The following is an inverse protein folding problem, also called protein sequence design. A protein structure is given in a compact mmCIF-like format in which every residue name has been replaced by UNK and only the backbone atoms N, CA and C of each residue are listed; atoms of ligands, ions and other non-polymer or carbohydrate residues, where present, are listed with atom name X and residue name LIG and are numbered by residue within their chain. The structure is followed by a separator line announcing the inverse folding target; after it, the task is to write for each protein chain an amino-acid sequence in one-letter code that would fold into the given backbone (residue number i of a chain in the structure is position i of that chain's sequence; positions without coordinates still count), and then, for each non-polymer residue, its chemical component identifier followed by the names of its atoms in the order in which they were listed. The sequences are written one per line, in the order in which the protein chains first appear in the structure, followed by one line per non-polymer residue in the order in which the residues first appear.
data_IF_441812503333
#
_entry.id   IF_441812503333
#
_cell.length_a   1.000
_cell.length_b   1.000
_cell.length_c   1.000
_cell.angle_alpha   90.00
_cell.angle_beta   90.00
_cell.angle_gamma   90.00
#
_symmetry.space_group_name_H-M   'P 1'
#
loop_
_entity.id
_entity.type
_entity.pdbx_description
1 polymer ?
#
# COMPACT_ATOMS: atom_id res chain seq x y z
N UNK A 1 -22.95 -10.73 6.21
CA UNK A 1 -22.18 -9.46 5.81
C UNK A 1 -21.74 -10.05 4.39
N UNK A 2 -21.88 -9.07 3.54
CA UNK A 2 -21.24 -9.38 1.94
C UNK A 2 -19.93 -9.89 2.11
N UNK A 3 -19.69 -10.74 1.35
CA UNK A 3 -18.18 -11.10 1.26
C UNK A 3 -17.41 -10.35 0.36
N UNK A 4 -16.33 -10.23 1.10
CA UNK A 4 -14.80 -9.07 0.65
C UNK A 4 -15.02 -9.49 -0.79
N UNK A 5 -14.72 -8.52 -1.49
CA UNK A 5 -14.60 -9.10 -3.08
C UNK A 5 -13.24 -8.67 -3.64
N UNK A 6 -12.50 -9.10 -4.46
CA UNK A 6 -11.35 -9.45 -4.46
C UNK A 6 -11.26 -9.54 -6.13
N UNK A 7 -10.46 -8.93 -6.90
CA UNK A 7 -9.83 -8.85 -8.22
C UNK A 7 -8.57 -9.61 -8.80
N UNK A 8 -8.55 -10.35 -9.18
CA UNK A 8 -7.36 -11.32 -9.77
C UNK A 8 -7.43 -10.85 -11.05
N UNK A 9 -6.05 -10.17 -11.60
CA UNK A 9 -5.52 -9.63 -12.63
C UNK A 9 -4.70 -10.14 -13.59
N UNK A 10 -4.39 -11.32 -14.07
CA UNK A 10 -3.50 -12.15 -14.32
C UNK A 10 -4.10 -12.59 -15.95
N UNK A 11 -2.84 -12.59 -16.82
CA UNK A 11 -3.00 -13.58 -18.76
C UNK A 11 -2.97 -15.43 -17.82
N UNK A 12 -2.25 -15.54 -17.17
CA UNK A 12 -2.47 -17.12 -16.83
C UNK A 12 -3.27 -17.88 -16.30
N UNK A 13 -4.50 -18.55 -16.89
CA UNK A 13 -5.59 -18.62 -16.38
C UNK A 13 -5.52 -20.14 -15.60
N UNK A 14 -4.25 -20.32 -15.39
CA UNK A 14 -3.85 -21.67 -14.22
C UNK A 14 -3.93 -21.00 -12.89
N UNK A 15 -3.29 -19.79 -12.97
CA UNK A 15 -2.67 -18.78 -11.54
C UNK A 15 -4.24 -17.81 -11.72
N UNK A 16 -5.40 -17.52 -12.32
CA UNK A 16 -6.68 -17.00 -12.24
C UNK A 16 -7.41 -18.18 -11.23
N UNK A 17 -7.47 -19.54 -11.96
CA UNK A 17 -8.54 -20.31 -11.38
C UNK A 17 -8.09 -20.62 -10.06
N UNK A 18 -6.91 -21.09 -9.87
CA UNK A 18 -6.16 -20.99 -8.54
C UNK A 18 -6.67 -20.33 -7.54
N UNK A 19 -6.33 -19.27 -7.79
CA UNK A 19 -6.95 -18.61 -6.71
C UNK A 19 -8.23 -17.57 -6.55
N UNK A 20 -8.77 -18.02 -7.40
CA UNK A 20 -10.54 -18.08 -7.58
C UNK A 20 -11.06 -19.03 -6.63
N UNK A 21 -10.54 -20.43 -7.27
CA UNK A 21 -10.75 -21.63 -5.82
C UNK A 21 -10.17 -21.55 -4.50
N UNK A 22 -9.27 -21.02 -4.00
CA UNK A 22 -8.37 -21.06 -3.14
C UNK A 22 -9.17 -19.81 -2.25
N UNK A 23 -9.40 -18.70 -2.77
CA UNK A 23 -9.65 -17.57 -1.89
C UNK A 23 -11.34 -17.40 -2.04
N UNK A 24 -12.06 -18.38 -3.04
CA UNK A 24 -13.47 -18.74 -2.82
C UNK A 24 -13.54 -19.39 -1.44
N UNK A 25 -13.22 -20.20 -1.48
CA UNK A 25 -12.76 -21.28 -0.43
C UNK A 25 -12.79 -20.50 0.98
N UNK A 26 -11.71 -19.48 1.25
CA UNK A 26 -12.03 -18.97 2.72
C UNK A 26 -13.09 -17.61 2.20
N UNK A 27 -13.90 -17.24 1.42
CA UNK A 27 -14.78 -17.02 1.76
C UNK A 27 -15.09 -15.62 1.01
N UNK A 28 -14.38 -14.96 0.41
CA UNK A 28 -13.68 -14.21 -0.76
C UNK A 28 -14.97 -14.16 -1.70
N UNK A 29 -15.42 -12.79 -2.48
CA UNK A 29 -16.14 -12.77 -3.52
C UNK A 29 -15.17 -12.35 -4.81
N UNK A 30 -14.89 -13.46 -5.58
CA UNK A 30 -13.47 -13.38 -6.26
C UNK A 30 -13.86 -13.33 -7.65
N UNK A 31 -13.79 -11.68 -7.90
CA UNK A 31 -13.50 -11.68 -9.50
C UNK A 31 -12.61 -11.53 -10.63
N UNK A 32 -12.56 -12.49 -11.86
CA UNK A 32 -11.18 -12.37 -13.02
C UNK A 32 -11.32 -11.76 -14.09
N UNK A 33 -9.99 -11.19 -13.97
CA UNK A 33 -10.04 -10.36 -15.44
C UNK A 33 -7.94 -10.84 -16.09
N UNK A 34 -8.30 -11.15 -17.11
CA UNK A 34 -7.25 -11.84 -18.32
C UNK A 34 -6.26 -10.79 -18.78
N UNK A 35 -6.59 -9.35 -18.25
CA UNK A 35 -6.29 -8.51 -19.08
C UNK A 35 -6.65 -6.52 -18.44
N UNK A 36 -6.18 -5.62 -18.69
CA UNK A 36 -6.24 -4.56 -18.62
C UNK A 36 -7.54 -4.11 -18.54
N UNK A 37 -8.37 -4.51 -19.95
CA UNK A 37 -9.28 -3.87 -20.05
C UNK A 37 -10.80 -4.58 -19.45
N UNK A 38 -10.22 -6.22 -19.43
CA UNK A 38 -11.12 -6.94 -18.21
C UNK A 38 -11.33 -6.19 -17.49
N UNK A 39 -9.78 -5.91 -16.57
CA UNK A 39 -9.87 -5.02 -15.35
C UNK A 39 -11.00 -4.32 -15.45
N UNK A 40 -10.59 -3.01 -16.50
CA UNK A 40 -11.88 -2.10 -16.20
C UNK A 40 -13.01 -2.15 -16.17
N UNK A 41 -13.49 -3.49 -16.69
CA UNK A 41 -14.96 -3.58 -17.08
C UNK A 41 -15.75 -3.90 -15.59
N UNK A 42 -14.81 -4.99 -15.15
CA UNK A 42 -14.79 -5.70 -13.72
C UNK A 42 -14.97 -4.35 -12.46
N UNK A 43 -14.25 -3.26 -12.76
CA UNK A 43 -14.54 -2.42 -11.92
C UNK A 43 -15.73 -1.35 -12.32
N UNK A 44 -15.84 -0.85 -13.00
CA UNK A 44 -17.31 -0.90 -13.15
C UNK A 44 -18.52 -1.82 -13.19
N UNK A 45 -17.88 -2.87 -13.14
CA UNK A 45 -19.16 -3.81 -12.20
C UNK A 45 -19.44 -3.54 -10.54
N UNK A 46 -18.56 -3.71 -10.14
CA UNK A 46 -18.41 -3.56 -8.68
C UNK A 46 -17.23 -3.26 -8.27
N UNK A 47 -16.90 -2.10 -7.26
CA UNK A 47 -15.62 -1.96 -6.97
C UNK A 47 -14.74 -2.96 -6.06
N UNK A 48 -13.53 -3.72 -6.19
CA UNK A 48 -13.43 -4.70 -5.65
C UNK A 48 -12.80 -3.75 -4.22
N UNK A 49 -12.85 -4.41 -2.95
CA UNK A 49 -11.47 -3.77 -1.80
C UNK A 49 -9.85 -4.22 -1.86
N UNK A 50 -9.80 -5.21 -2.60
CA UNK A 50 -8.29 -5.37 -3.11
C UNK A 50 -8.35 -6.02 -4.69
N UNK A 51 -7.12 -5.34 -5.13
CA UNK A 51 -6.80 -5.98 -6.60
C UNK A 51 -5.49 -6.85 -6.61
N UNK A 52 -5.27 -7.65 -6.90
CA UNK A 52 -4.50 -8.88 -7.15
C UNK A 52 -3.92 -8.78 -8.68
N UNK A 53 -2.96 -8.03 -9.04
CA UNK A 53 -2.15 -7.51 -10.34
C UNK A 53 -1.26 -8.00 -10.56
N UNK A 54 -1.20 -8.84 -11.87
CA UNK A 54 0.42 -8.96 -12.29
C UNK A 54 0.93 -8.23 -13.27
N UNK A 55 2.23 -8.09 -12.89
CA UNK A 55 2.88 -6.86 -13.88
C UNK A 55 3.18 -7.39 -15.17
N UNK A 56 3.73 -8.79 -15.77
CA UNK A 56 3.58 -9.18 -16.86
C UNK A 56 2.38 -9.68 -17.40
N UNK A 57 1.68 -8.86 -17.32
CA UNK A 57 0.44 -8.82 -18.79
C UNK A 57 0.61 -8.17 -20.16
N UNK A 58 0.23 -9.17 -21.00
CA UNK A 58 0.42 -8.61 -22.41
C UNK A 58 -0.46 -7.81 -22.83
N UNK A 59 0.19 -6.72 -23.52
CA UNK A 59 0.06 -5.70 -24.28
C UNK A 59 -0.41 -3.92 -23.09
N UNK A 60 -0.92 -4.33 -22.04
CA UNK A 60 -0.54 -3.13 -20.47
C UNK A 60 0.11 -3.69 -20.08
N UNK A 61 1.53 -3.41 -19.72
CA UNK A 61 2.24 -3.10 -18.43
C UNK A 61 0.97 -3.05 -17.10
N UNK A 62 1.49 -3.97 -15.83
CA UNK A 62 1.09 -4.13 -14.51
C UNK A 62 1.14 -3.07 -14.30
N UNK A 63 2.48 -1.98 -14.35
CA UNK A 63 2.92 -0.76 -13.37
C UNK A 63 1.91 0.32 -14.10
N UNK A 64 1.12 0.65 -15.68
CA UNK A 64 1.16 1.30 -15.77
C UNK A 64 -0.79 1.15 -15.45
N UNK A 65 -1.13 0.13 -15.23
CA UNK A 65 -2.93 -0.52 -14.66
C UNK A 65 -2.84 0.07 -12.99
N UNK A 66 -1.40 -0.42 -12.39
CA UNK A 66 -1.12 0.26 -10.78
C UNK A 66 -1.43 1.82 -10.84
N UNK A 67 -0.87 2.55 -11.42
CA UNK A 67 -0.99 3.86 -11.62
C UNK A 67 -2.12 4.20 -12.08
N UNK A 68 -3.23 3.29 -13.22
CA UNK A 68 -4.59 4.03 -13.08
C UNK A 68 -5.41 3.97 -12.28
N UNK A 69 -5.15 2.53 -11.59
CA UNK A 69 -6.08 2.26 -9.78
C UNK A 69 -5.68 2.98 -8.88
N UNK A 70 -4.50 3.55 -8.98
CA UNK A 70 -4.36 4.35 -7.80
C UNK A 70 -4.50 6.02 -7.94
N UNK A 71 -4.67 6.27 -9.27
CA UNK A 71 -5.69 7.68 -9.40
C UNK A 71 -6.90 7.71 -9.69
N UNK A 72 -7.40 6.57 -9.76
CA UNK A 72 -9.27 6.65 -10.32
C UNK A 72 -9.88 5.64 -8.81
N UNK A 73 -9.32 4.65 -8.37
CA UNK A 73 -9.69 4.10 -7.14
C UNK A 73 -9.38 3.43 -5.56
N UNK A 74 -9.84 4.02 -5.23
CA UNK A 74 -9.73 3.65 -3.61
C UNK A 74 -9.55 1.87 -3.36
N UNK A 75 -8.83 1.65 -4.02
CA UNK A 75 -8.49 -0.02 -3.29
C UNK A 75 -6.98 -0.48 -3.19
N UNK A 76 -7.27 -1.48 -2.53
CA UNK A 76 -5.65 -2.15 -2.10
C UNK A 76 -5.02 -2.44 -3.49
N UNK A 77 -3.79 -2.27 -3.57
CA UNK A 77 -3.01 -3.03 -4.73
C UNK A 77 -1.54 -4.05 -4.36
N UNK A 78 -2.21 -5.46 -4.52
CA UNK A 78 -1.19 -6.06 -4.31
C UNK A 78 -0.32 -6.55 -5.61
N UNK A 79 0.76 -6.17 -6.07
CA UNK A 79 1.65 -6.60 -6.97
C UNK A 79 1.88 -8.00 -7.01
N UNK A 80 1.90 -8.91 -8.21
CA UNK A 80 2.14 -10.33 -8.44
C UNK A 80 3.47 -10.41 -9.75
N UNK A 81 4.38 -10.52 -8.91
CA UNK A 81 5.63 -10.49 -9.82
C UNK A 81 6.62 -11.46 -10.11
N UNK A 82 7.43 -11.83 -11.60
CA UNK A 82 8.05 -12.80 -11.70
C UNK A 82 8.92 -13.32 -10.52
N UNK A 83 10.02 -14.17 -10.83
CA UNK A 83 10.83 -14.41 -10.04
C UNK A 83 11.90 -13.39 -10.47
N UNK A 84 12.71 -13.14 -9.23
CA UNK A 84 14.01 -12.28 -9.80
C UNK A 84 14.35 -10.46 -10.21
N UNK A 85 13.08 -10.07 -10.24
CA UNK A 85 13.03 -8.72 -11.22
C UNK A 85 12.80 -7.56 -9.42
N UNK A 86 14.13 -7.63 -9.27
CA UNK A 86 14.20 -6.21 -8.16
C UNK A 86 13.94 -4.72 -8.31
N UNK A 87 14.23 -4.80 -9.79
CA UNK A 87 13.31 -3.39 -10.19
C UNK A 87 12.17 -3.22 -10.46
N UNK A 88 10.93 -4.58 -11.30
CA UNK A 88 9.68 -4.73 -11.19
C UNK A 88 9.33 -4.43 -9.52
N UNK A 89 10.07 -4.85 -8.22
CA UNK A 89 9.36 -4.75 -6.84
C UNK A 89 9.71 -3.21 -6.30
N UNK A 90 10.41 -2.51 -7.24
CA UNK A 90 11.02 -1.49 -7.03
C UNK A 90 9.99 0.08 -7.32
N UNK A 91 9.77 -0.33 -8.81
CA UNK A 91 8.84 -0.22 -9.53
C UNK A 91 8.03 0.10 -9.66
N UNK A 92 6.64 -0.89 -9.43
CA UNK A 92 5.45 -1.25 -8.44
C UNK A 92 5.27 -0.64 -6.94
N UNK A 93 6.26 -0.56 -6.13
CA UNK A 93 5.93 0.56 -5.17
C UNK A 93 6.02 1.65 -5.08
N UNK A 94 6.66 2.41 -6.34
CA UNK A 94 6.95 3.53 -6.74
C UNK A 94 5.81 3.69 -7.42
N UNK A 95 5.35 3.21 -8.01
CA UNK A 95 3.68 3.48 -8.68
C UNK A 95 2.44 3.59 -7.81
N UNK A 96 2.26 2.73 -6.65
CA UNK A 96 1.56 2.68 -5.16
C UNK A 96 1.31 1.53 -4.65
N UNK A 97 1.60 0.39 -5.26
CA UNK A 97 1.34 -0.61 -4.36
C UNK A 97 1.18 -0.71 -3.25
N UNK A 98 0.55 -1.27 -2.37
CA UNK A 98 0.68 -1.62 -1.13
C UNK A 98 1.59 -2.60 -0.58
N UNK A 99 1.32 -3.79 -0.90
CA UNK A 99 2.25 -5.10 -1.01
C UNK A 99 2.94 -5.65 -2.66
N UNK A 100 3.39 -6.69 -2.69
CA UNK A 100 4.15 -7.51 -3.60
C UNK A 100 4.28 -8.57 -3.32
N UNK A 101 3.51 -9.82 -4.36
CA UNK A 101 4.42 -11.06 -4.13
C UNK A 101 5.21 -11.97 -5.46
N UNK A 102 5.90 -12.58 -5.11
CA UNK A 102 7.01 -13.05 -5.77
C UNK A 102 6.11 -14.21 -6.56
N UNK A 103 5.83 -14.90 -7.75
CA UNK A 103 5.71 -16.09 -8.40
C UNK A 103 7.40 -16.92 -8.43
N UNK A 104 6.85 -18.24 -8.03
CA UNK A 104 6.11 -18.99 -7.51
C UNK A 104 5.78 -18.66 -6.34
N UNK A 105 4.31 -18.42 -6.06
CA UNK A 105 4.22 -17.93 -4.13
C UNK A 105 3.33 -19.02 -3.50
N UNK A 106 3.01 -19.35 -2.10
CA UNK A 106 1.92 -20.02 -1.84
C UNK A 106 0.86 -19.33 -1.62
N UNK A 107 -0.27 -19.67 -1.96
CA UNK A 107 -1.06 -19.53 -1.86
C UNK A 107 -1.54 -18.82 -0.26
N UNK A 108 -1.08 -19.41 0.78
CA UNK A 108 -1.61 -19.41 1.81
C UNK A 108 -0.61 -18.05 2.35
N UNK A 109 0.53 -17.79 1.72
CA UNK A 109 1.41 -16.30 2.26
C UNK A 109 0.36 -15.08 1.40
N UNK A 110 -0.21 -15.62 0.04
CA UNK A 110 -0.95 -14.34 -0.98
C UNK A 110 -2.30 -13.89 0.51
N UNK A 111 -3.19 -15.15 0.69
CA UNK A 111 -3.90 -14.87 1.40
C UNK A 111 -3.38 -14.15 3.19
N UNK A 112 -2.52 -14.29 3.75
CA UNK A 112 -1.80 -13.38 5.24
C UNK A 112 -1.59 -12.00 4.21
N UNK A 113 -1.38 -11.80 3.14
CA UNK A 113 -0.95 -10.45 2.84
C UNK A 113 -2.26 -9.79 2.07
N UNK A 114 -3.06 -10.43 1.80
CA UNK A 114 -4.96 -10.24 1.35
C UNK A 114 -5.71 -9.53 2.73
N UNK A 115 -5.06 -10.66 3.82
CA UNK A 115 -6.36 -10.76 5.23
C UNK A 115 -5.25 -9.08 6.24
N UNK A 116 -4.48 -8.91 5.98
CA UNK A 116 -3.05 -7.63 6.05
C UNK A 116 -3.56 -6.34 5.85
N UNK A 117 -3.73 -6.44 4.17
CA UNK A 117 -4.42 -5.20 3.70
C UNK A 117 -5.71 -5.10 4.00
N UNK A 118 -6.88 -6.08 3.67
CA UNK A 118 -7.95 -5.35 3.80
C UNK A 118 -8.26 -5.04 5.03
N UNK A 119 -7.95 -5.63 6.32
CA UNK A 119 -8.07 -5.03 7.61
C UNK A 119 -7.93 -3.76 7.87
N UNK A 120 -6.71 -2.96 6.91
CA UNK A 120 -6.55 -1.75 6.94
C UNK A 120 -7.44 -0.62 6.39
N UNK A 121 -8.07 -1.24 4.94
CA UNK A 121 -9.11 -1.11 4.38
C UNK A 121 -10.55 -0.99 5.13
N UNK A 122 -10.77 -1.75 5.72
CA UNK A 122 -12.05 -1.87 7.04
C UNK A 122 -12.12 -0.89 7.88
N UNK A 123 -10.70 -0.92 8.15
CA UNK A 123 -10.64 0.38 9.76
C UNK A 123 -11.00 1.68 8.58
N UNK A 124 -10.67 2.08 7.75
CA UNK A 124 -11.04 3.07 6.89
C UNK A 124 -12.65 3.18 6.53
N UNK A 125 -13.13 2.44 6.76
CA UNK A 125 -14.97 2.55 5.97
C UNK A 125 -15.53 2.64 7.64
N UNK A 126 -15.51 3.05 8.61
CA UNK A 126 -16.07 2.83 9.81
C UNK A 126 -16.25 4.35 10.27
N UNK A 127 -17.08 4.86 9.92
CA UNK A 127 -17.43 6.74 10.79
C UNK A 127 -17.79 6.39 12.04
N UNK A 128 -16.83 6.35 12.95
CA UNK A 128 -16.44 6.77 14.31
C UNK A 128 -16.38 8.28 15.27
N UNK A 129 -17.75 9.05 15.47
CA UNK A 129 -17.18 10.02 15.93
C UNK A 129 -16.33 9.92 17.34
N UNK A 130 -15.18 10.80 17.11
CA UNK A 130 -14.42 10.47 18.21
C UNK A 130 -13.45 11.60 18.33
N UNK A 131 -13.08 12.02 18.75
CA UNK A 131 -12.15 13.63 19.28
C UNK A 131 -10.67 13.52 18.23
N UNK A 132 -10.84 13.76 17.13
CA UNK A 132 -9.74 14.41 16.09
C UNK A 132 -8.20 14.60 16.71
N UNK A 133 -7.48 12.96 16.60
CA UNK A 133 -6.09 13.05 16.78
C UNK A 133 -5.64 13.48 15.67
N UNK A 134 -5.59 15.05 15.30
CA UNK A 134 -4.39 15.53 14.12
C UNK A 134 -3.11 15.70 14.47
N UNK A 135 -2.04 14.67 14.18
CA UNK A 135 -0.68 15.64 14.42
C UNK A 135 -0.28 16.55 13.09
N UNK A 136 0.72 17.29 13.33
CA UNK A 136 1.07 18.24 12.14
C UNK A 136 2.46 17.12 12.09
N UNK A 137 2.26 17.30 10.75
CA UNK A 137 3.74 16.68 9.85
C UNK A 137 4.28 16.91 8.56
N UNK A 138 5.12 18.11 8.73
CA UNK A 138 5.77 18.60 7.85
C UNK A 138 4.64 19.88 7.29
N UNK A 139 4.41 20.53 5.84
CA UNK A 139 3.02 21.19 5.89
C UNK A 139 1.77 20.36 5.97
N UNK A 140 1.56 19.14 6.18
CA UNK A 140 0.73 18.32 6.55
C UNK A 140 -0.02 18.46 7.79
N UNK A 141 -1.62 17.59 8.18
CA UNK A 141 -1.86 17.18 9.24
C UNK A 141 -2.21 15.52 8.77
N UNK A 142 -2.06 14.63 9.84
CA UNK A 142 -2.42 13.21 9.59
C UNK A 142 -3.62 13.45 10.83
N UNK A 143 -4.76 12.49 10.29
CA UNK A 143 -5.50 12.14 11.29
C UNK A 143 -5.86 10.93 11.70
N UNK A 144 -5.09 10.44 12.84
CA UNK A 144 -4.98 9.01 12.92
C UNK A 144 -6.04 8.35 13.56
N UNK A 145 -6.88 8.52 13.57
CA UNK A 145 -8.61 7.86 13.25
C UNK A 145 -9.25 7.96 12.35
N UNK A 146 -9.36 9.34 11.31
CA UNK A 146 -9.60 9.26 10.46
C UNK A 146 -9.17 8.34 9.07
N UNK A 147 -7.31 8.04 8.96
CA UNK A 147 -6.64 7.39 8.26
C UNK A 147 -6.00 8.23 7.40
N UNK A 148 -6.51 9.62 7.23
CA UNK A 148 -6.16 10.61 6.53
C UNK A 148 -5.37 11.35 6.62
N UNK A 149 -4.46 12.04 5.22
CA UNK A 149 -3.76 12.99 5.43
C UNK A 149 -4.27 14.44 4.78
N UNK A 150 -4.33 15.76 5.18
CA UNK A 150 -4.78 16.72 4.92
C UNK A 150 -3.91 18.00 5.03
N UNK A 151 -3.80 18.37 3.75
CA UNK A 151 -3.22 20.12 3.36
C UNK A 151 -3.49 20.92 4.41
N UNK A 152 -3.06 21.71 4.74
CA UNK A 152 -3.48 23.35 5.54
C UNK A 152 -4.18 23.72 5.40
N UNK A 153 -5.38 23.63 4.08
CA UNK A 153 -6.47 24.21 3.67
C UNK A 153 -7.31 22.82 3.85
N UNK A 154 -7.16 21.90 4.75
CA UNK A 154 -7.90 20.83 4.91
C UNK A 154 -8.52 19.64 3.76
N UNK A 155 -7.90 20.01 2.67
CA UNK A 155 -7.92 19.49 1.15
C UNK A 155 -7.27 18.06 1.80
N UNK A 156 -8.10 16.74 1.09
CA UNK A 156 -7.57 15.43 1.43
C UNK A 156 -6.34 15.17 0.28
N UNK A 157 -5.10 14.53 1.02
CA UNK A 157 -3.88 14.24 0.37
C UNK A 157 -4.00 13.02 0.15
N UNK A 158 -4.14 11.98 -0.76
CA UNK A 158 -4.26 10.74 -1.31
C UNK A 158 -3.23 10.04 -0.69
N UNK A 159 -3.49 9.11 0.13
CA UNK A 159 -1.86 8.01 0.86
C UNK A 159 -2.38 6.41 0.92
N UNK A 160 -1.52 5.70 0.59
CA UNK A 160 -2.26 4.44 0.60
C UNK A 160 -1.92 3.92 2.16
N UNK A 161 -2.59 2.76 2.64
CA UNK A 161 -2.51 2.50 3.57
C UNK A 161 -1.15 1.63 4.03
N UNK A 162 -0.19 1.73 3.24
CA UNK A 162 1.34 1.28 3.85
C UNK A 162 1.99 2.81 4.29
N UNK A 163 1.44 3.99 3.64
CA UNK A 163 2.10 5.07 3.88
C UNK A 163 1.26 5.62 4.93
N UNK A 164 0.07 5.08 5.35
CA UNK A 164 -0.55 6.18 6.60
C UNK A 164 0.65 5.16 7.69
N UNK A 165 0.48 3.65 7.86
CA UNK A 165 1.32 2.75 9.08
C UNK A 165 2.75 3.62 9.22
N UNK A 166 3.18 3.90 8.14
CA UNK A 166 4.51 4.43 7.94
C UNK A 166 4.53 5.51 8.35
N UNK A 167 3.99 6.58 8.07
CA UNK A 167 3.23 8.32 9.24
C UNK A 167 3.03 7.96 10.88
N UNK A 168 2.18 6.56 10.86
CA UNK A 168 1.82 6.35 12.15
C UNK A 168 3.14 6.02 12.99
N UNK A 169 3.59 5.23 12.30
CA UNK A 169 4.43 4.13 13.35
C UNK A 169 5.87 5.74 13.80
N UNK A 170 6.16 6.87 12.73
CA UNK A 170 7.08 7.82 12.55
C UNK A 170 6.61 8.44 13.46
N UNK A 171 5.25 9.09 13.81
CA UNK A 171 4.37 9.83 14.60
C UNK A 171 4.46 9.54 16.13
N UNK A 172 4.05 8.04 16.34
CA UNK A 172 4.15 7.51 17.74
C UNK A 172 5.97 7.49 18.39
N UNK A 173 6.65 7.21 17.26
CA UNK A 173 8.48 7.56 18.17
C UNK A 173 8.56 8.81 17.58
N UNK A 174 8.40 10.32 17.93
CA UNK A 174 8.81 11.40 17.79
C UNK A 174 10.26 11.54 18.46
N UNK A 175 11.29 12.16 17.47
CA UNK A 175 12.20 12.88 18.10
C UNK A 175 13.54 10.92 18.30
N UNK A 176 13.05 10.31 18.29
CA UNK A 176 13.79 8.66 18.00
C UNK A 176 13.65 8.00 16.40
N UNK A 177 14.98 7.77 16.44
CA UNK A 177 15.31 6.75 15.35
C UNK A 177 14.80 5.89 15.38
N UNK A 178 14.15 5.17 13.91
CA UNK A 178 13.39 3.58 13.76
C UNK A 178 14.50 3.76 12.45
N UNK A 179 14.80 2.01 12.62
CA UNK A 179 15.45 1.34 11.95
C UNK A 179 14.53 0.79 10.86
N UNK A 180 15.04 0.67 9.29
CA UNK A 180 14.48 0.34 8.56
C UNK A 180 13.76 -1.04 8.75
N UNK A 181 14.29 -1.88 9.77
CA UNK A 181 13.77 -3.22 10.27
C UNK A 181 12.92 -2.95 11.18
N UNK A 182 12.97 -2.25 11.86
CA UNK A 182 12.17 -1.72 13.18
C UNK A 182 10.51 -1.13 12.16
N UNK A 183 10.84 -0.50 11.35
CA UNK A 183 9.50 0.37 10.31
C UNK A 183 9.09 -0.64 10.00
N UNK A 184 9.72 -1.47 9.02
CA UNK A 184 8.98 -2.64 8.29
C UNK A 184 8.30 -3.45 9.35
N UNK A 185 8.74 -3.89 10.78
CA UNK A 185 8.00 -4.52 11.20
C UNK A 185 6.69 -4.15 12.08
N UNK A 186 7.13 -2.56 12.35
CA UNK A 186 6.22 -2.13 12.70
C UNK A 186 4.67 -1.97 11.28
N UNK A 187 5.04 -1.96 10.41
CA UNK A 187 4.06 -1.59 9.66
C UNK A 187 3.96 -3.22 9.01
N UNK A 188 4.38 -4.13 8.95
CA UNK A 188 4.18 -5.38 7.92
C UNK A 188 3.97 -6.72 8.65
N UNK A 189 3.64 -6.37 10.11
CA UNK A 189 3.65 -7.56 10.93
C UNK A 189 4.28 -8.71 10.56
N UNK A 190 5.49 -8.70 9.94
CA UNK A 190 6.16 -10.33 9.82
C UNK A 190 7.54 -9.51 9.62
N UNK A 191 8.08 -10.95 9.61
CA UNK A 191 9.87 -11.16 9.57
C UNK A 191 10.33 -10.68 8.27
N UNK A 192 11.63 -10.14 8.59
CA UNK A 192 12.39 -9.61 7.59
C UNK A 192 12.89 -10.24 6.55
N UNK A 193 13.03 -9.48 4.91
CA UNK A 193 13.69 -10.52 4.01
C UNK A 193 15.06 -9.36 3.89
N UNK A 194 16.08 -9.83 3.83
CA UNK A 194 17.29 -8.99 3.69
C UNK A 194 16.91 -8.32 2.20
N UNK A 195 17.69 -7.16 2.26
CA UNK A 195 17.65 -6.25 1.03
C UNK A 195 16.47 -5.33 0.93
N UNK A 196 14.99 -5.42 1.47
CA UNK A 196 13.91 -4.57 1.06
C UNK A 196 14.11 -3.54 1.62
N UNK A 197 14.54 -2.85 0.55
CA UNK A 197 14.72 -1.22 0.00
C UNK A 197 12.91 -0.39 0.07
N UNK A 198 11.91 -1.22 0.14
CA UNK A 198 10.70 -0.75 0.38
C UNK A 198 10.19 0.71 1.43
N UNK A 199 11.14 0.43 2.03
CA UNK A 199 10.74 1.63 3.08
C UNK A 199 11.41 2.88 2.44
N UNK A 200 12.64 3.09 1.88
CA UNK A 200 13.49 4.11 1.67
C UNK A 200 12.57 4.27 0.08
N UNK A 201 11.97 3.93 -0.44
CA UNK A 201 11.01 4.25 -1.52
C UNK A 201 10.00 5.19 -1.10
N UNK A 202 8.98 4.36 -0.19
CA UNK A 202 7.91 4.74 0.56
C UNK A 202 8.38 6.20 1.34
N UNK A 203 9.51 6.11 2.25
CA UNK A 203 9.99 7.50 2.50
C UNK A 203 10.20 8.33 1.30
N UNK A 204 10.92 8.37 0.72
CA UNK A 204 10.94 9.38 -0.82
C UNK A 204 9.18 9.73 -1.40
N UNK A 205 8.31 8.99 -1.35
CA UNK A 205 7.04 9.23 -1.60
C UNK A 205 6.20 10.49 -0.41
N UNK A 206 6.38 9.40 0.47
CA UNK A 206 5.98 10.44 1.82
C UNK A 206 6.85 11.87 1.76
N UNK A 207 7.83 11.90 1.56
CA UNK A 207 8.30 13.42 1.46
C UNK A 207 7.91 14.35 0.73
N UNK A 208 7.45 13.73 -0.45
CA UNK A 208 6.67 14.85 -1.56
C UNK A 208 5.62 14.71 -1.66
N UNK A 209 4.66 14.80 -0.64
CA UNK A 209 3.37 14.66 0.06
C UNK A 209 3.84 15.70 1.21
N UNK A 210 4.18 15.14 2.00
CA UNK A 210 4.56 16.31 3.45
C UNK A 210 5.50 17.18 3.47
N UNK A 211 6.81 17.19 3.10
CA UNK A 211 8.06 18.90 3.17
C UNK A 211 7.27 19.59 2.12
N UNK A 212 7.83 20.46 2.69
CA UNK A 212 7.72 21.58 1.69
C UNK A 212 9.05 21.40 1.27
N UNK A 213 9.94 20.87 0.96
CA UNK A 213 11.42 20.45 0.06
C UNK A 213 12.21 19.26 0.30
N UNK A 214 11.45 18.20 -0.24
CA UNK A 214 11.57 17.13 -0.18
C UNK A 214 13.10 16.29 -0.25
N UNK A 215 14.00 17.37 -0.76
CA UNK A 215 15.46 17.21 -1.01
C UNK A 215 16.25 17.67 0.18
N UNK A 216 15.69 18.62 1.13
CA UNK A 216 15.73 18.97 2.27
C UNK A 216 14.65 18.92 3.29
N UNK A 217 14.57 17.80 3.94
CA UNK A 217 13.44 16.87 4.42
C UNK A 217 13.91 17.21 5.81
N UNK A 218 12.93 17.97 6.39
CA UNK A 218 12.81 18.61 7.99
C UNK A 218 12.27 17.76 8.65
N UNK A 219 11.24 17.22 8.54
CA UNK A 219 9.87 16.38 9.35
C UNK A 219 10.28 14.83 9.49
N UNK A 220 10.66 14.44 8.00
CA UNK A 220 11.39 13.09 7.81
C UNK A 220 12.25 12.79 7.98
N UNK A 221 13.47 12.89 8.85
CA UNK A 221 15.31 13.00 8.66
C UNK A 221 15.52 11.93 8.68
N UNK A 222 16.34 11.66 7.24
CA UNK A 222 17.33 10.47 7.29
C UNK A 222 18.67 10.63 8.37
N UNK A 223 18.68 9.35 9.28
CA UNK A 223 20.08 9.11 10.17
C UNK A 223 20.39 8.43 9.16
N UNK A 224 21.87 8.31 8.94
CA UNK A 224 23.09 7.85 7.97
C UNK A 224 23.20 6.60 8.70
N UNK A 225 23.04 5.37 8.09
CA UNK A 225 23.99 3.94 9.00
C UNK A 225 22.49 3.31 9.72
N UNK A 226 21.52 3.90 10.04
CA UNK A 226 20.80 4.02 11.37
C UNK A 226 19.05 4.26 10.87
N UNK A 227 18.65 5.16 10.23
CA UNK A 227 17.52 5.13 9.78
C UNK A 227 16.49 6.40 9.37
N UNK A 228 15.67 6.54 9.97
CA UNK A 228 14.68 7.46 9.66
C UNK A 228 14.08 8.02 10.87
N UNK A 229 13.50 9.24 11.20
CA UNK A 229 13.26 10.00 12.41
C UNK A 229 12.58 10.94 11.87
N UNK A 230 10.65 10.79 12.82
CA UNK A 230 10.27 12.60 12.63
C UNK A 230 10.42 13.16 13.69
N UNK A 231 10.65 14.20 13.37
CA UNK A 231 10.76 15.59 14.59
C UNK A 231 9.41 16.95 13.81
N UNK A 232 8.92 16.48 15.27
CA UNK A 232 7.84 17.46 15.13
C UNK A 232 7.99 18.70 14.86
N UNK A 233 6.77 19.41 14.24
CA UNK A 233 6.81 20.78 14.12
C UNK A 233 6.83 21.85 15.72
N UNK A 234 8.11 22.56 15.53
CA UNK A 234 7.56 23.52 16.81
C UNK A 234 8.59 22.93 17.78
N UNK A 235 9.65 22.20 17.78
CA UNK A 235 11.13 22.18 18.03
C UNK A 235 12.57 22.87 17.40
#
# INVERSE_FOLDING_TARGET
MAATRVLVVDDDPAIRNLLAEYLGAHGYDVALAASGVAMRAELERAAPAVVLLDIGLPGEDGLTLARYLRERHQVGIIMVTGAGDVVDRVAGLEVGADDYIAKPFDPRELRARLKSLLRRVEINSSPKQSTHLRVSIGRCFLDVKARTLSDAKGREIPITSMEFDLLKALIEHPNQVLSRDQLLTMTRNREWEPFDRSIDIRITRLRRKVEADPAHPRAIRTVRGAGYMFIPAGE
#
